data_IF_372299450450
#
_entry.id   IF_372299450450
#
_cell.length_a   1.000
_cell.length_b   1.000
_cell.length_c   1.000
_cell.angle_alpha   90.00
_cell.angle_beta   90.00
_cell.angle_gamma   90.00
#
_symmetry.space_group_name_H-M   'P 1'
#
loop_
_entity.id
_entity.type
_entity.pdbx_description
1 polymer ?
#
# COMPACT_ATOMS: atom_id res chain seq x y z
N UNK A 1 12.72 2.84 2.18
CA UNK A 1 13.02 1.25 1.65
C UNK A 1 11.62 1.10 0.74
N UNK A 2 11.62 0.55 -0.20
CA UNK A 2 10.07 0.24 -0.81
C UNK A 2 10.12 -0.85 -1.68
N UNK A 3 9.07 -1.53 -2.68
CA UNK A 3 9.45 -2.45 -3.53
C UNK A 3 10.53 -2.68 -4.72
N UNK A 4 10.95 -1.76 -4.88
CA UNK A 4 12.19 -1.67 -5.82
C UNK A 4 13.52 -2.00 -5.12
N UNK A 5 13.53 -2.15 -3.84
CA UNK A 5 15.11 -2.36 -3.07
C UNK A 5 14.55 -3.29 -2.08
N UNK A 6 14.06 -3.76 -1.60
CA UNK A 6 13.66 -4.41 -0.68
C UNK A 6 12.50 -5.78 -0.88
N UNK A 7 13.26 -6.85 -0.93
CA UNK A 7 11.98 -8.53 -1.03
C UNK A 7 10.83 -8.15 -0.15
N UNK A 8 9.56 -8.89 -0.38
CA UNK A 8 8.53 -8.75 0.44
C UNK A 8 8.95 -9.38 1.97
N UNK A 9 9.77 -10.28 2.36
CA UNK A 9 10.22 -10.92 3.22
C UNK A 9 11.23 -9.78 4.35
N UNK A 10 11.95 -8.88 3.73
CA UNK A 10 11.76 -7.35 4.54
C UNK A 10 11.17 -6.77 4.75
N UNK A 11 10.28 -6.05 3.79
CA UNK A 11 8.80 -5.36 3.94
C UNK A 11 7.91 -5.95 4.80
N UNK A 12 8.10 -6.69 5.30
CA UNK A 12 7.25 -7.41 6.36
C UNK A 12 7.78 -6.75 7.56
N UNK A 13 8.32 -6.82 8.13
CA UNK A 13 8.96 -6.61 9.19
C UNK A 13 9.42 -5.02 9.26
N UNK A 14 9.53 -4.51 8.39
CA UNK A 14 9.61 -2.36 7.97
C UNK A 14 8.64 -2.08 7.79
N UNK A 15 7.01 -2.27 8.58
CA UNK A 15 5.99 -1.03 8.61
C UNK A 15 5.92 -0.54 9.57
N UNK A 16 5.14 0.70 9.76
CA UNK A 16 5.15 1.68 11.18
C UNK A 16 3.37 1.24 10.93
N UNK A 17 2.46 1.06 12.10
CA UNK A 17 1.45 1.47 12.25
C UNK A 17 0.73 3.07 12.32
N UNK A 18 -0.21 3.51 12.68
CA UNK A 18 -0.45 4.51 12.97
C UNK A 18 0.34 4.71 14.33
N UNK A 19 0.15 4.42 15.17
CA UNK A 19 0.52 4.32 16.75
C UNK A 19 1.98 4.30 16.76
N UNK A 20 2.59 3.88 15.96
CA UNK A 20 4.21 3.47 15.69
C UNK A 20 4.90 5.07 15.60
N UNK A 21 4.45 5.47 14.19
CA UNK A 21 4.55 6.02 13.13
C UNK A 21 4.62 7.65 14.28
N UNK A 22 3.32 7.71 14.66
CA UNK A 22 3.42 8.65 15.48
C UNK A 22 4.40 8.43 16.54
N UNK A 23 4.68 7.64 17.69
CA UNK A 23 5.87 7.47 18.88
C UNK A 23 7.14 8.11 17.65
N UNK A 24 7.43 7.65 16.54
CA UNK A 24 8.58 7.60 15.97
C UNK A 24 8.50 9.37 15.20
N UNK A 25 7.64 9.57 15.26
CA UNK A 25 8.00 11.42 14.84
C UNK A 25 7.92 11.73 16.41
N UNK A 26 7.71 11.69 17.17
CA UNK A 26 7.83 12.13 18.74
C UNK A 26 9.21 12.26 19.04
N UNK A 27 9.95 10.99 18.79
CA UNK A 27 11.66 10.75 19.34
C UNK A 27 12.56 11.71 18.55
N UNK A 28 11.70 11.74 16.62
CA UNK A 28 12.93 12.05 15.51
C UNK A 28 12.60 13.94 16.47
N UNK A 29 11.35 14.43 16.94
CA UNK A 29 11.09 16.17 17.42
C UNK A 29 12.10 16.06 18.46
N UNK A 30 12.15 15.57 19.53
CA UNK A 30 12.87 15.30 20.60
C UNK A 30 14.35 15.24 20.44
N UNK A 31 14.97 14.54 19.25
CA UNK A 31 16.05 14.77 19.05
C UNK A 31 16.14 15.55 17.83
N UNK A 32 15.43 16.85 17.94
CA UNK A 32 16.16 18.10 17.05
C UNK A 32 15.28 18.13 15.48
N UNK A 33 14.90 17.02 15.34
CA UNK A 33 14.31 17.19 13.71
C UNK A 33 12.43 17.10 13.95
N UNK A 34 12.47 19.06 13.57
CA UNK A 34 10.90 19.45 13.49
C UNK A 34 10.13 18.84 12.53
N UNK A 35 10.52 18.67 11.53
CA UNK A 35 9.50 18.48 10.62
C UNK A 35 9.39 16.77 9.58
N UNK A 36 8.83 16.40 9.96
CA UNK A 36 8.87 15.10 9.85
C UNK A 36 7.40 14.14 9.10
N UNK A 37 7.69 13.56 8.14
CA UNK A 37 6.37 13.04 7.67
C UNK A 37 6.87 11.06 7.54
N UNK A 38 5.81 10.08 8.10
CA UNK A 38 6.07 8.77 7.68
C UNK A 38 4.82 8.23 6.75
N UNK A 39 5.53 8.11 6.00
CA UNK A 39 4.49 7.61 4.39
C UNK A 39 5.14 5.44 4.65
N UNK A 40 3.76 4.49 5.36
CA UNK A 40 4.56 3.22 5.30
C UNK A 40 3.02 2.89 4.77
N UNK A 41 3.05 1.99 3.61
CA UNK A 41 2.45 1.43 3.03
C UNK A 41 2.57 0.02 2.71
N UNK A 42 1.69 -1.11 2.26
CA UNK A 42 2.10 -2.78 1.54
C UNK A 42 3.80 -2.40 1.06
N UNK A 43 3.99 -1.41 0.13
CA UNK A 43 4.71 -1.54 -0.82
C UNK A 43 6.05 -0.64 -0.52
N UNK A 44 6.11 0.69 0.37
CA UNK A 44 7.07 1.04 1.09
C UNK A 44 6.82 1.47 2.31
N UNK A 45 7.96 1.70 3.12
CA UNK A 45 8.45 2.38 4.44
C UNK A 45 9.38 3.54 4.24
N UNK A 46 8.64 4.97 4.41
CA UNK A 46 9.54 6.16 4.32
C UNK A 46 9.71 6.91 5.04
N UNK A 47 10.67 8.14 5.09
CA UNK A 47 9.98 9.27 6.06
C UNK A 47 10.80 10.62 5.03
N UNK A 48 10.10 11.32 5.09
CA UNK A 48 10.40 12.54 5.16
C UNK A 48 10.59 13.56 5.96
N UNK A 49 11.39 14.22 5.37
CA UNK A 49 12.08 15.34 6.42
C UNK A 49 12.56 16.96 5.97
N UNK A 50 12.35 17.95 6.66
CA UNK A 50 12.91 19.41 6.48
C UNK A 50 13.76 19.42 7.17
N UNK A 51 15.09 19.22 6.55
CA UNK A 51 16.23 19.37 7.94
C UNK A 51 17.76 19.78 7.31
N UNK A 52 18.38 19.77 8.01
CA UNK A 52 19.72 19.78 7.34
C UNK A 52 20.51 17.97 7.55
N UNK A 53 21.51 18.19 7.11
CA UNK A 53 22.34 16.63 7.34
C UNK A 53 22.46 16.27 8.71
N UNK A 54 22.48 16.68 9.23
CA UNK A 54 22.51 16.09 11.02
C UNK A 54 20.85 15.34 11.52
N UNK A 55 19.75 16.39 11.31
CA UNK A 55 18.69 15.60 10.91
C UNK A 55 18.44 14.52 10.00
N UNK A 56 18.81 14.35 9.15
CA UNK A 56 18.76 12.81 8.01
C UNK A 56 19.76 11.81 8.68
N UNK A 57 20.99 12.45 9.14
CA UNK A 57 21.52 11.13 10.36
C UNK A 57 20.52 10.98 11.59
N UNK A 58 20.21 11.62 12.20
CA UNK A 58 19.43 11.09 13.64
C UNK A 58 18.00 10.23 12.82
N UNK A 59 17.60 10.86 11.62
CA UNK A 59 16.38 9.84 11.29
C UNK A 59 17.03 8.73 10.64
N UNK A 60 17.90 8.76 10.56
CA UNK A 60 18.32 7.42 9.87
C UNK A 60 18.94 6.59 10.72
N UNK A 61 19.32 7.03 12.42
CA UNK A 61 20.18 5.88 13.24
C UNK A 61 18.48 5.56 14.35
N UNK A 62 17.29 6.63 14.53
CA UNK A 62 16.15 6.09 14.58
C UNK A 62 15.37 4.92 13.57
N UNK A 63 15.54 5.32 12.91
CA UNK A 63 14.54 4.09 12.02
C UNK A 63 15.45 2.89 11.75
N UNK A 64 16.72 3.10 11.92
CA UNK A 64 17.63 1.62 12.07
C UNK A 64 17.48 1.21 13.57
N UNK A 65 17.06 1.90 14.31
CA UNK A 65 16.65 1.70 15.88
C UNK A 65 15.35 1.02 15.52
N UNK A 66 14.25 1.46 15.18
CA UNK A 66 12.69 0.81 15.14
C UNK A 66 12.56 -0.43 14.44
N UNK A 67 13.56 -0.61 13.45
CA UNK A 67 14.14 -1.74 12.14
C UNK A 67 15.27 -2.06 11.78
N UNK A 68 15.43 -2.99 12.91
CA UNK A 68 16.86 -3.46 12.56
C UNK A 68 16.81 -4.39 11.49
N UNK A 69 15.85 -4.91 11.02
CA UNK A 69 15.71 -5.63 9.95
C UNK A 69 16.64 -4.91 8.51
N UNK A 70 16.78 -3.76 8.37
CA UNK A 70 16.65 -2.69 7.57
C UNK A 70 18.29 -2.48 7.15
N UNK A 71 18.71 -2.76 8.16
CA UNK A 71 20.36 -3.08 8.00
C UNK A 71 21.13 -4.00 7.68
N UNK A 72 20.20 -5.20 7.39
CA UNK A 72 20.72 -6.47 6.18
C UNK A 72 20.00 -5.93 5.29
N UNK A 73 21.30 -6.03 4.26
CA UNK A 73 21.26 -5.61 3.21
C UNK A 73 21.25 -4.38 2.50
N UNK A 74 21.80 -3.34 1.74
CA UNK A 74 21.75 -2.23 1.57
C UNK A 74 20.18 -1.77 0.95
N UNK A 75 19.01 -2.02 1.67
CA UNK A 75 17.79 -1.75 1.33
C UNK A 75 17.57 0.10 1.59
N UNK A 76 17.95 0.88 2.31
CA UNK A 76 17.75 2.00 2.99
C UNK A 76 18.12 2.98 1.75
N UNK A 77 17.64 3.49 0.97
CA UNK A 77 18.00 4.78 -0.51
C UNK A 77 17.55 6.40 0.76
N UNK A 78 18.69 6.81 0.64
CA UNK A 78 18.77 8.09 0.77
C UNK A 78 18.81 9.34 -0.52
N UNK A 79 17.52 10.09 -0.05
CA UNK A 79 17.66 10.98 -1.34
C UNK A 79 17.52 12.35 -0.79
N UNK A 80 18.15 13.56 -1.68
CA UNK A 80 18.43 15.03 -0.71
C UNK A 80 18.32 16.00 -1.78
N UNK A 81 17.65 16.91 -1.57
CA UNK A 81 17.45 18.15 -2.19
C UNK A 81 16.10 17.82 -3.19
N UNK A 82 16.67 18.69 -4.85
CA UNK A 82 15.68 18.38 -6.04
C UNK A 82 15.17 16.45 -5.88
N UNK A 83 16.24 15.73 -5.75
CA UNK A 83 16.03 14.52 -6.01
C UNK A 83 14.84 14.03 -5.18
N UNK A 84 14.85 14.44 -3.85
CA UNK A 84 13.63 14.02 -3.12
C UNK A 84 13.10 14.52 -3.05
N UNK A 85 12.85 15.92 -3.34
CA UNK A 85 11.35 16.61 -3.99
C UNK A 85 10.89 15.83 -5.43
N UNK A 86 11.41 15.80 -6.26
CA UNK A 86 10.94 14.95 -7.36
C UNK A 86 10.36 13.47 -6.85
N UNK A 87 11.11 12.83 -6.06
CA UNK A 87 10.61 11.56 -5.92
C UNK A 87 9.60 11.38 -4.76
N UNK A 88 9.54 12.61 -4.27
CA UNK A 88 8.06 12.77 -3.10
C UNK A 88 7.00 12.36 -4.07
N UNK A 89 6.97 13.65 -4.98
CA UNK A 89 5.89 14.39 -6.54
C UNK A 89 5.56 12.91 -7.46
N UNK A 90 6.45 12.38 -7.83
CA UNK A 90 5.97 10.63 -8.40
C UNK A 90 5.32 10.05 -7.08
N UNK A 91 6.21 9.45 -6.05
CA UNK A 91 4.93 9.04 -5.29
C UNK A 91 3.84 9.45 -5.81
N UNK A 92 3.28 10.61 -4.73
CA UNK A 92 1.92 11.27 -5.14
C UNK A 92 1.09 11.16 -5.61
N UNK A 93 1.74 10.88 -7.11
CA UNK A 93 1.57 11.18 -8.73
C UNK A 93 1.16 9.51 -9.32
N UNK A 94 1.46 8.51 -8.17
CA UNK A 94 1.44 6.70 -8.38
C UNK A 94 2.62 6.71 -9.68
N UNK A 95 3.52 7.01 -9.52
CA UNK A 95 4.54 6.60 -11.18
C UNK A 95 5.57 5.75 -10.24
N UNK A 96 5.62 5.81 -9.26
CA UNK A 96 6.58 5.10 -8.28
C UNK A 96 5.58 3.99 -7.54
N UNK A 97 4.42 3.84 -7.91
CA UNK A 97 3.64 2.32 -7.35
C UNK A 97 3.93 0.92 -8.84
N UNK A 98 3.60 0.15 -8.34
CA UNK A 98 4.34 -1.37 -8.45
C UNK A 98 2.74 -1.01 -9.72
N UNK A 99 1.57 -0.75 -9.49
CA UNK A 99 0.37 -0.80 -10.65
C UNK A 99 0.85 1.06 -10.50
N UNK A 100 0.63 1.03 -12.19
CA UNK A 100 0.91 2.46 -12.66
C UNK A 100 -0.08 2.98 -12.38
N UNK A 101 -0.38 4.55 -11.46
CA UNK A 101 -1.38 5.68 -11.50
C UNK A 101 -2.13 5.48 -10.40
N UNK A 102 -2.01 4.32 -9.06
CA UNK A 102 -2.53 3.91 -8.67
C UNK A 102 -3.11 4.95 -7.54
N UNK A 103 -4.55 4.79 -7.06
CA UNK A 103 -5.20 6.50 -6.91
C UNK A 103 -4.72 5.81 -5.26
N UNK A 104 -4.67 5.05 -4.38
CA UNK A 104 -4.64 4.60 -3.23
C UNK A 104 -3.41 5.69 -2.50
N UNK A 105 -2.25 5.75 -3.44
CA UNK A 105 -1.12 6.52 -2.98
C UNK A 105 -1.39 7.62 -2.77
N UNK A 106 -2.06 8.36 -3.44
CA UNK A 106 -2.24 10.08 -3.54
C UNK A 106 -3.24 9.93 -1.91
N UNK A 107 -4.15 9.14 -1.59
CA UNK A 107 -4.99 9.03 -0.57
C UNK A 107 -4.14 9.11 0.66
N UNK A 108 -3.14 8.17 0.92
CA UNK A 108 -2.11 7.37 1.89
C UNK A 108 -0.94 8.64 2.23
N UNK A 109 -0.62 9.84 0.96
CA UNK A 109 -0.04 10.63 1.22
C UNK A 109 -0.78 11.90 1.49
N UNK A 110 -2.00 12.08 1.72
CA UNK A 110 -2.81 13.16 2.26
C UNK A 110 -3.21 12.47 3.34
N UNK A 111 -3.37 11.21 4.17
CA UNK A 111 -3.67 10.97 4.87
C UNK A 111 -2.07 10.82 5.99
N UNK A 112 -1.21 10.87 5.45
CA UNK A 112 0.25 10.47 6.24
C UNK A 112 0.66 12.61 6.24
N UNK A 113 0.13 13.51 5.79
CA UNK A 113 0.26 14.58 5.95
C UNK A 113 -0.56 15.58 6.52
N UNK A 114 -1.76 14.95 6.67
CA UNK A 114 -3.04 14.97 7.87
C UNK A 114 -2.24 14.93 8.84
N UNK A 115 -1.81 13.60 9.36
CA UNK A 115 -1.52 13.04 10.53
C UNK A 115 -0.22 13.82 11.11
N UNK A 116 0.78 14.48 9.91
CA UNK A 116 1.85 15.10 10.41
C UNK A 116 1.52 16.66 11.13
N UNK A 117 0.34 17.39 10.19
CA UNK A 117 -0.04 18.55 10.66
C UNK A 117 -0.78 18.55 11.88
N UNK A 118 -1.48 17.76 12.04
CA UNK A 118 -2.26 17.24 13.73
C UNK A 118 -1.04 17.43 14.61
N UNK A 119 -0.15 16.44 14.80
CA UNK A 119 0.80 16.37 15.42
C UNK A 119 2.09 17.35 15.24
N UNK A 120 1.81 18.55 14.99
CA UNK A 120 2.70 19.30 15.05
C UNK A 120 3.63 19.55 13.87
N UNK A 121 4.24 18.23 13.39
CA UNK A 121 5.48 17.73 12.79
C UNK A 121 5.56 17.91 11.43
N UNK A 122 4.48 19.06 10.59
CA UNK A 122 4.55 19.36 8.96
C UNK A 122 4.94 21.26 9.49
N UNK A 123 5.67 21.82 9.64
CA UNK A 123 5.87 23.14 9.31
C UNK A 123 5.88 24.05 8.01
N UNK A 124 5.86 25.04 8.07
CA UNK A 124 5.44 25.54 7.10
C UNK A 124 6.23 25.28 5.94
N UNK A 125 7.18 24.81 5.51
CA UNK A 125 8.07 24.46 4.79
C UNK A 125 7.83 22.91 3.59
N UNK A 126 7.24 21.90 4.71
CA UNK A 126 7.18 20.17 4.37
C UNK A 126 5.04 20.75 4.37
N UNK A 127 4.63 21.38 4.77
CA UNK A 127 2.88 21.80 4.56
C UNK A 127 3.12 22.15 3.16
N UNK A 128 3.60 22.86 2.77
CA UNK A 128 3.84 23.46 1.33
C UNK A 128 4.54 22.67 0.26
N UNK A 129 5.73 21.71 0.66
CA UNK A 129 6.14 20.58 -0.43
C UNK A 129 4.77 19.54 -0.36
N UNK A 130 4.13 19.64 0.56
CA UNK A 130 3.25 18.12 0.12
C UNK A 130 1.80 18.55 -0.59
N UNK A 131 1.44 20.29 -0.08
CA UNK A 131 0.59 20.53 -1.00
C UNK A 131 0.62 20.20 -2.43
N UNK A 132 1.64 21.01 -2.43
CA UNK A 132 2.65 21.32 -4.06
C UNK A 132 2.20 19.54 -4.80
N UNK A 133 2.97 18.50 -4.43
CA UNK A 133 2.99 17.41 -4.86
C UNK A 133 1.53 16.78 -4.83
N UNK A 134 1.15 16.91 -3.64
CA UNK A 134 -0.71 16.81 -3.91
C UNK A 134 -1.33 17.24 -5.18
N UNK A 135 -1.35 18.58 -5.43
CA UNK A 135 -1.58 19.33 -6.64
C UNK A 135 -0.91 18.75 -7.81
N UNK A 136 0.07 18.58 -7.93
CA UNK A 136 1.04 18.22 -9.46
C UNK A 136 0.57 16.88 -9.45
N UNK A 137 0.52 16.02 -8.29
CA UNK A 137 -0.39 14.50 -9.01
C UNK A 137 -2.03 14.59 -9.03
N UNK A 138 -2.58 15.13 -9.02
CA UNK A 138 -4.00 16.10 -9.28
C UNK A 138 -3.27 15.98 -10.60
N UNK A 139 -2.82 16.98 -11.33
CA UNK A 139 -2.54 17.43 -12.71
C UNK A 139 -2.29 16.00 -13.79
N UNK A 140 -1.35 15.13 -12.95
CA UNK A 140 -1.05 14.05 -13.63
C UNK A 140 -2.16 13.26 -14.26
N UNK A 141 -2.91 12.92 -12.74
CA UNK A 141 -4.40 12.22 -13.19
C UNK A 141 -4.89 12.56 -14.09
N UNK A 142 -5.42 14.21 -13.99
CA UNK A 142 -6.31 14.42 -15.06
C UNK A 142 -6.00 14.53 -16.48
N UNK A 143 -4.38 15.14 -16.59
CA UNK A 143 -4.03 15.42 -18.15
C UNK A 143 -3.57 14.10 -18.64
N UNK A 144 -3.34 12.77 -17.92
CA UNK A 144 -2.94 11.68 -18.59
C UNK A 144 -4.18 10.39 -18.85
N UNK A 145 -5.25 10.95 -18.39
CA UNK A 145 -6.53 10.09 -18.76
C UNK A 145 -6.20 8.76 -17.96
N UNK A 146 -5.34 8.98 -17.25
CA UNK A 146 -5.44 7.32 -16.12
C UNK A 146 -6.47 6.61 -15.77
N UNK A 147 -7.12 6.47 -16.69
CA UNK A 147 -8.25 5.66 -16.55
C UNK A 147 -9.48 6.10 -15.61
N UNK A 148 -10.88 6.07 -15.51
CA UNK A 148 -12.03 6.46 -15.05
C UNK A 148 -12.35 5.62 -13.58
N UNK A 149 -11.67 4.58 -14.08
CA UNK A 149 -11.76 3.74 -12.66
C UNK A 149 -9.70 3.34 -12.77
N UNK A 150 -8.97 3.71 -11.87
CA UNK A 150 -7.82 3.67 -11.98
C UNK A 150 -6.99 2.26 -11.62
N UNK A 151 -6.70 1.90 -11.96
CA UNK A 151 -6.03 0.37 -11.73
C UNK A 151 -5.21 0.44 -10.30
N UNK A 152 -5.80 -0.17 -9.25
CA UNK A 152 -5.20 -0.54 -7.94
C UNK A 152 -4.88 -1.87 -7.90
N UNK A 153 -3.65 -2.28 -6.69
CA UNK A 153 -3.27 -3.26 -6.75
C UNK A 153 -4.64 -4.29 -6.51
N UNK A 154 -5.68 -3.76 -5.52
CA UNK A 154 -6.60 -4.86 -5.26
C UNK A 154 -7.44 -5.42 -6.96
N UNK A 155 -7.67 -3.84 -8.02
CA UNK A 155 -8.29 -4.15 -9.14
C UNK A 155 -7.75 -4.92 -9.79
N UNK A 156 -6.38 -4.78 -9.77
CA UNK A 156 -5.30 -5.58 -10.43
C UNK A 156 -5.38 -6.85 -10.43
N UNK A 157 -5.18 -7.72 -8.97
CA UNK A 157 -5.35 -8.81 -8.18
C UNK A 157 -6.79 -9.42 -8.45
N UNK A 158 -7.76 -8.73 -8.34
CA UNK A 158 -9.03 -9.48 -8.36
C UNK A 158 -9.09 -9.53 -10.39
N UNK A 159 -8.79 -8.35 -11.00
CA UNK A 159 -8.82 -9.06 -12.50
C UNK A 159 -7.93 -10.17 -12.88
N UNK A 160 -6.68 -10.24 -12.09
CA UNK A 160 -5.75 -11.54 -12.31
C UNK A 160 -6.66 -12.91 -11.92
N UNK A 161 -7.16 -12.89 -10.51
CA UNK A 161 -7.92 -14.03 -10.40
C UNK A 161 -9.13 -14.39 -11.13
N UNK A 162 -9.56 -13.34 -11.30
CA UNK A 162 -10.65 -13.52 -12.50
C UNK A 162 -9.95 -14.31 -13.48
N UNK A 163 -9.10 -13.86 -14.21
CA UNK A 163 -8.49 -14.43 -15.27
C UNK A 163 -8.70 -16.12 -15.45
N UNK A 164 -7.73 -16.34 -14.11
CA UNK A 164 -7.30 -17.76 -14.03
C UNK A 164 -8.44 -18.46 -13.29
N UNK A 165 -9.16 -18.19 -12.56
CA UNK A 165 -10.30 -19.58 -11.99
C UNK A 165 -11.48 -18.94 -12.51
N UNK A 166 -11.97 -17.86 -12.96
CA UNK A 166 -13.14 -16.54 -12.84
C UNK A 166 -13.83 -16.81 -11.71
N UNK A 167 -14.38 -15.65 -11.13
CA UNK A 167 -14.92 -15.10 -10.64
C UNK A 167 -16.60 -15.26 -10.45
N UNK A 168 -17.25 -15.19 -11.26
CA UNK A 168 -19.09 -16.15 -11.55
C UNK A 168 -19.19 -17.06 -11.31
N UNK A 169 -19.90 -17.31 -10.26
CA UNK A 169 -20.58 -18.50 -9.84
C UNK A 169 -19.33 -19.06 -8.75
N UNK A 170 -18.41 -18.92 -8.05
CA UNK A 170 -17.52 -18.76 -7.04
C UNK A 170 -18.03 -18.21 -5.83
N UNK A 171 -17.63 -19.41 -4.98
CA UNK A 171 -18.01 -18.73 -3.47
C UNK A 171 -16.11 -18.36 -3.00
N UNK A 172 -16.74 -16.99 -2.51
CA UNK A 172 -15.57 -15.99 -2.35
C UNK A 172 -15.46 -15.79 -0.92
N UNK A 173 -14.14 -15.64 -0.49
CA UNK A 173 -14.11 -15.29 1.14
C UNK A 173 -13.57 -14.01 1.15
N UNK A 174 -13.57 -13.03 1.71
CA UNK A 174 -12.81 -11.48 2.38
C UNK A 174 -12.79 -11.85 3.98
N UNK A 175 -11.25 -12.13 3.77
CA UNK A 175 -10.55 -11.42 5.41
C UNK A 175 -9.92 -10.03 5.40
N UNK A 176 -10.73 -9.23 6.31
CA UNK A 176 -10.76 -8.05 6.44
C UNK A 176 -12.06 -6.93 5.76
N UNK A 177 -12.29 -6.15 6.34
CA UNK A 177 -13.09 -5.36 6.05
C UNK A 177 -12.56 -3.92 5.92
N UNK A 178 -11.62 -3.88 5.76
CA UNK A 178 -11.09 -2.90 5.55
C UNK A 178 -11.39 -2.08 4.09
N UNK A 179 -10.37 -1.05 3.59
CA UNK A 179 -10.71 0.00 2.56
C UNK A 179 -10.59 -1.27 1.35
N UNK A 180 -9.39 -2.02 1.18
CA UNK A 180 -9.06 -3.00 0.35
C UNK A 180 -10.02 -4.34 0.25
N UNK A 181 -10.78 -4.67 1.43
CA UNK A 181 -11.34 -5.85 1.29
C UNK A 181 -12.76 -5.22 0.59
N UNK A 182 -12.80 -4.54 1.12
CA UNK A 182 -14.45 -3.67 0.72
C UNK A 182 -14.34 -3.98 -1.04
N UNK A 183 -12.96 -3.20 -1.97
CA UNK A 183 -12.96 -3.39 -2.99
C UNK A 183 -13.10 -3.99 -3.41
N UNK A 184 -11.92 -5.43 -2.81
CA UNK A 184 -12.02 -7.06 -3.36
C UNK A 184 -13.99 -7.85 -3.31
N UNK A 185 -14.64 -7.02 -2.09
CA UNK A 185 -16.07 -7.61 -1.87
C UNK A 185 -16.71 -7.10 -3.34
N UNK A 186 -16.78 -5.79 -2.69
CA UNK A 186 -17.48 -4.91 -4.38
C UNK A 186 -17.46 -5.75 -5.53
N UNK A 187 -15.66 -5.93 -5.80
CA UNK A 187 -15.57 -6.29 -7.26
C UNK A 187 -16.06 -7.97 -7.66
N UNK A 188 -15.79 -8.62 -6.66
CA UNK A 188 -16.29 -10.05 -6.80
C UNK A 188 -17.83 -10.17 -6.86
N UNK A 189 -18.66 -9.18 -6.14
CA UNK A 189 -20.22 -9.20 -6.52
C UNK A 189 -20.02 -8.48 -7.85
N UNK A 190 -20.00 -7.56 -8.30
CA UNK A 190 -20.07 -7.37 -10.00
C UNK A 190 -19.43 -8.29 -10.73
N UNK A 191 -19.02 -9.08 -10.55
CA UNK A 191 -18.34 -10.24 -11.26
C UNK A 191 -19.12 -11.37 -11.02
N UNK A 192 -20.21 -11.23 -10.14
CA UNK A 192 -21.20 -12.25 -10.49
C UNK A 192 -20.90 -13.56 -9.82
N UNK A 193 -20.00 -13.13 -8.45
CA UNK A 193 -19.46 -14.59 -7.22
C UNK A 193 -20.79 -14.59 -7.09
N UNK A 194 -20.76 -16.20 -6.70
CA UNK A 194 -22.23 -17.25 -5.92
C UNK A 194 -22.59 -16.85 -4.83
N UNK A 195 -21.78 -16.25 -3.95
CA UNK A 195 -21.69 -16.41 -2.53
C UNK A 195 -20.67 -15.18 -2.06
N UNK A 196 -20.75 -14.27 -1.33
CA UNK A 196 -19.45 -13.54 -0.54
C UNK A 196 -19.74 -13.88 0.45
N UNK A 197 -18.72 -14.18 1.54
CA UNK A 197 -18.32 -14.03 2.79
C UNK A 197 -17.48 -13.57 3.18
N UNK A 198 -17.13 -12.27 4.62
CA UNK A 198 -16.45 -11.47 5.51
C UNK A 198 -16.36 -11.66 6.18
N UNK A 199 -14.88 -11.44 7.14
CA UNK A 199 -14.80 -12.08 8.39
C UNK A 199 -13.71 -10.72 8.55
N UNK A 200 -13.99 -9.98 10.21
CA UNK A 200 -12.77 -9.16 10.19
C UNK A 200 -12.83 -9.31 12.26
N UNK A 201 -11.54 -9.02 12.53
CA UNK A 201 -11.50 -9.22 13.81
C UNK A 201 -13.12 -8.28 14.73
N UNK A 202 -13.16 -7.00 14.21
CA UNK A 202 -14.31 -6.24 14.39
C UNK A 202 -15.60 -6.86 13.54
N UNK A 203 -16.20 -7.68 14.20
CA UNK A 203 -17.51 -8.43 13.33
C UNK A 203 -18.69 -6.90 12.95
N UNK A 204 -18.42 -5.94 14.02
CA UNK A 204 -19.24 -4.30 13.82
C UNK A 204 -18.45 -4.06 11.81
N UNK A 205 -17.40 -3.72 11.73
CA UNK A 205 -16.65 -2.97 10.61
C UNK A 205 -17.40 -4.14 9.46
N UNK A 206 -17.58 -5.81 9.52
CA UNK A 206 -17.92 -6.53 8.12
C UNK A 206 -19.07 -6.53 8.45
N UNK A 207 -20.30 -6.51 9.55
CA UNK A 207 -21.50 -5.78 9.34
C UNK A 207 -21.95 -4.55 8.14
N UNK A 208 -20.96 -3.34 8.78
CA UNK A 208 -21.81 -2.52 7.65
C UNK A 208 -20.82 -2.57 6.07
N UNK A 209 -19.79 -3.47 5.72
CA UNK A 209 -19.76 -3.79 4.29
C UNK A 209 -21.02 -4.73 4.09
N UNK A 210 -21.21 -5.95 4.58
CA UNK A 210 -22.23 -6.78 4.25
C UNK A 210 -23.88 -6.61 3.71
N UNK A 211 -24.34 -4.71 4.63
CA UNK A 211 -25.42 -4.37 4.19
C UNK A 211 -25.20 -3.77 3.01
N UNK A 212 -23.74 -3.12 2.38
CA UNK A 212 -23.99 -2.62 1.24
C UNK A 212 -23.90 -3.92 -0.49
N UNK A 213 -23.20 -4.91 -0.01
CA UNK A 213 -23.46 -5.84 -1.30
C UNK A 213 -23.61 -6.89 -0.75
N UNK A 214 -25.14 -7.26 -0.03
CA UNK A 214 -25.83 -8.70 0.04
C UNK A 214 -24.81 -10.01 0.26
N UNK A 215 -23.86 -9.51 1.59
CA UNK A 215 -22.79 -11.20 2.20
C UNK A 215 -23.24 -11.44 3.25
N UNK A 216 -22.47 -12.65 3.51
CA UNK A 216 -22.55 -13.05 4.87
C UNK A 216 -21.74 -12.69 5.96
N UNK A 217 -21.66 -12.01 7.16
CA UNK A 217 -20.57 -12.30 8.02
C UNK A 217 -20.26 -13.33 8.53
N UNK A 218 -19.13 -13.70 8.70
CA UNK A 218 -18.71 -14.95 9.32
C UNK A 218 -17.39 -14.51 10.43
N UNK A 219 -17.55 -15.27 11.55
CA UNK A 219 -16.98 -15.51 12.66
C UNK A 219 -15.46 -15.38 12.49
N UNK A 220 -14.32 -14.15 12.67
CA UNK A 220 -13.05 -14.68 12.92
C UNK A 220 -12.64 -15.78 13.03
N UNK A 221 -12.80 -16.48 14.22
CA UNK A 221 -12.56 -17.85 14.42
C UNK A 221 -12.98 -18.85 13.81
N UNK A 222 -14.18 -19.07 12.94
CA UNK A 222 -14.66 -20.17 12.02
C UNK A 222 -13.76 -20.00 10.53
N UNK A 223 -12.88 -18.86 10.52
CA UNK A 223 -12.37 -18.68 9.03
C UNK A 223 -11.75 -19.80 8.69
N UNK A 224 -10.93 -20.74 9.11
CA UNK A 224 -10.39 -21.93 8.96
C UNK A 224 -11.41 -22.70 8.01
N UNK A 225 -12.51 -22.92 8.44
CA UNK A 225 -13.97 -23.72 8.26
C UNK A 225 -14.48 -22.92 6.72
N UNK A 226 -14.21 -21.45 6.66
CA UNK A 226 -14.97 -20.94 5.80
C UNK A 226 -13.95 -21.12 4.57
N UNK A 227 -12.49 -21.17 5.06
CA UNK A 227 -11.45 -20.59 3.66
C UNK A 227 -11.52 -22.50 2.98
N UNK A 228 -11.98 -23.53 4.10
CA UNK A 228 -12.24 -24.73 3.05
C UNK A 228 -13.97 -24.88 2.31
N UNK A 229 -14.60 -23.99 2.73
CA UNK A 229 -15.43 -24.06 1.82
C UNK A 229 -15.67 -23.30 0.40
N UNK A 230 -14.48 -22.59 0.52
CA UNK A 230 -14.39 -21.36 -0.06
C UNK A 230 -13.89 -21.43 -1.80
N UNK A 231 -13.66 -20.96 -2.56
CA UNK A 231 -13.32 -21.33 -3.89
C UNK A 231 -12.31 -19.98 -4.32
N UNK A 232 -12.44 -18.56 -3.92
CA UNK A 232 -11.55 -17.53 -3.35
C UNK A 232 -11.43 -17.22 -2.22
N UNK A 233 -10.03 -17.00 -1.84
CA UNK A 233 -9.97 -16.35 -0.48
C UNK A 233 -9.30 -15.29 -1.29
N UNK A 234 -9.87 -13.61 -0.15
CA UNK A 234 -9.35 -12.62 -0.66
C UNK A 234 -8.65 -12.18 1.02
N UNK A 235 -7.21 -11.90 1.21
CA UNK A 235 -6.83 -11.72 2.62
C UNK A 235 -6.45 -10.09 2.23
N UNK A 236 -6.80 -9.34 3.26
CA UNK A 236 -6.45 -7.69 3.13
C UNK A 236 -6.64 -7.07 4.58
N UNK A 237 -6.04 -7.30 5.34
CA UNK A 237 -5.88 -6.93 6.59
C UNK A 237 -4.43 -6.24 7.02
N UNK A 238 -4.87 -5.26 8.08
CA UNK A 238 -3.85 -4.75 8.87
C UNK A 238 -3.34 -5.28 9.78
N UNK A 239 -2.66 -6.81 10.14
CA UNK A 239 -2.41 -7.60 10.81
C UNK A 239 -0.58 -7.66 11.02
N UNK A 240 -0.35 -7.60 12.02
CA UNK A 240 1.31 -7.83 12.30
C UNK A 240 1.89 -9.02 12.09
N UNK A 241 0.90 -9.89 12.03
CA UNK A 241 0.98 -11.98 11.73
C UNK A 241 0.52 -12.05 10.79
N UNK A 242 0.72 -13.39 10.47
CA UNK A 242 0.41 -14.22 9.59
C UNK A 242 -1.38 -14.46 9.86
N UNK A 243 -2.15 -14.15 9.27
CA UNK A 243 -3.31 -14.71 9.65
C UNK A 243 -4.34 -16.20 9.02
N UNK A 244 -3.53 -16.35 7.70
CA UNK A 244 -3.63 -17.79 7.44
C UNK A 244 -1.79 -18.59 7.03
N UNK A 245 -2.37 -19.88 8.07
CA UNK A 245 -1.08 -20.91 7.81
C UNK A 245 -1.31 -21.94 7.20
N UNK A 246 -0.01 -22.57 7.20
CA UNK A 246 0.08 -23.87 6.72
C UNK A 246 -0.97 -25.10 6.90
N UNK A 247 -0.84 -24.96 8.80
CA UNK A 247 -1.39 -26.23 9.29
C UNK A 247 -2.83 -26.04 9.21
N UNK A 248 -3.39 -24.98 9.09
CA UNK A 248 -5.12 -23.97 9.19
C UNK A 248 -5.57 -24.86 7.95
N UNK A 249 -5.05 -25.35 7.38
CA UNK A 249 -5.93 -25.69 5.81
C UNK A 249 -6.47 -27.06 5.46
N UNK A 250 -7.59 -27.17 5.36
CA UNK A 250 -7.67 -28.71 5.39
C UNK A 250 -9.02 -28.58 3.82
N UNK A 251 -8.21 -28.53 2.68
CA UNK A 251 -9.09 -28.69 2.00
C UNK A 251 -9.11 -29.42 1.15
N UNK A 252 -10.81 -29.98 0.19
CA UNK A 252 -10.95 -30.87 -0.60
C UNK A 252 -10.96 -30.59 -1.85
N UNK A 253 -10.49 -29.39 -2.25
CA UNK A 253 -10.59 -28.34 -3.45
C UNK A 253 -9.81 -27.63 -3.80
N UNK A 254 -9.68 -27.19 -5.56
CA UNK A 254 -9.04 -26.30 -5.69
C UNK A 254 -8.80 -24.73 -4.80
N UNK A 255 -8.22 -24.17 -4.35
CA UNK A 255 -8.57 -22.68 -3.76
C UNK A 255 -7.21 -21.48 -4.08
N UNK A 256 -7.92 -20.16 -4.58
CA UNK A 256 -7.03 -19.65 -5.18
C UNK A 256 -7.11 -18.05 -3.71
N UNK A 257 -5.73 -18.16 -3.52
CA UNK A 257 -5.96 -16.84 -2.50
C UNK A 257 -4.89 -15.81 -3.18
N UNK A 258 -5.70 -14.71 -3.37
CA UNK A 258 -4.96 -13.10 -3.13
C UNK A 258 -5.03 -12.96 -1.76
N UNK A 259 -3.06 -12.73 -1.91
CA UNK A 259 -2.61 -11.79 -0.68
C UNK A 259 -2.38 -10.06 -1.28
N UNK A 260 -3.43 -9.45 -0.57
CA UNK A 260 -3.80 -7.90 -0.59
C UNK A 260 -2.86 -7.41 0.75
N UNK A 261 -2.49 -8.34 1.56
CA UNK A 261 -1.93 -7.14 2.91
C UNK A 261 -0.14 -7.34 2.86
N UNK A 262 -0.11 -6.79 3.63
CA UNK A 262 1.46 -6.04 4.06
C UNK A 262 1.40 -5.42 5.72
N UNK A 263 2.19 -6.13 6.40
CA UNK A 263 2.77 -7.20 6.16
C UNK A 263 2.28 -8.82 5.67
N UNK A 264 2.31 -9.50 4.85
CA UNK A 264 1.43 -10.72 4.38
C UNK A 264 0.81 -11.08 5.42
N UNK A 265 -0.70 -11.81 4.95
CA UNK A 265 -1.38 -11.84 5.76
C UNK A 265 -1.52 -13.83 5.62
N UNK A 266 -1.16 -14.41 4.25
CA UNK A 266 -0.46 -15.66 4.23
C UNK A 266 0.72 -15.97 4.29
N UNK A 267 0.98 -17.33 4.90
CA UNK A 267 1.98 -18.03 5.37
C UNK A 267 2.78 -18.51 3.64
N UNK A 268 3.52 -17.91 3.47
CA UNK A 268 4.20 -18.47 1.78
C UNK A 268 4.79 -20.51 1.65
N UNK A 269 4.53 -20.71 3.14
CA UNK A 269 4.22 -22.43 3.03
C UNK A 269 3.11 -22.69 2.83
N UNK A 270 1.96 -22.27 2.44
CA UNK A 270 0.59 -22.74 1.96
C UNK A 270 0.95 -23.17 0.22
N UNK A 271 1.53 -22.10 -0.57
CA UNK A 271 1.68 -22.32 -1.42
C UNK A 271 2.03 -24.08 -1.97
N UNK A 272 2.81 -24.34 -1.17
CA UNK A 272 3.23 -25.81 -1.07
C UNK A 272 2.40 -27.54 -1.19
N UNK A 273 0.68 -26.31 -1.04
CA UNK A 273 -0.17 -27.35 -0.49
C UNK A 273 -0.87 -27.28 -2.12
N UNK A 274 -0.69 -28.57 -3.27
CA UNK A 274 -1.32 -28.56 -4.29
C UNK A 274 -2.70 -28.13 -4.90
N UNK A 275 -3.36 -28.25 -3.68
CA UNK A 275 -4.86 -27.18 -4.19
C UNK A 275 -4.64 -26.06 -4.43
N UNK A 276 -3.49 -25.11 -4.41
CA UNK A 276 -3.54 -24.10 -3.45
C UNK A 276 -2.78 -23.03 -5.05
N UNK A 277 -3.16 -21.82 -5.42
CA UNK A 277 -2.81 -21.27 -5.98
C UNK A 277 -2.76 -19.77 -5.22
N UNK A 278 -1.31 -19.24 -4.85
CA UNK A 278 -0.92 -18.38 -4.30
C UNK A 278 -0.70 -17.11 -4.81
N UNK A 279 -1.77 -15.92 -5.11
CA UNK A 279 -0.99 -14.76 -5.99
C UNK A 279 -1.04 -13.59 -4.66
N UNK A 280 0.25 -13.45 -4.37
CA UNK A 280 0.67 -11.85 -3.52
C UNK A 280 0.77 -10.62 -4.06
N UNK A 281 0.71 -9.27 -3.58
CA UNK A 281 1.03 -8.18 -3.89
C UNK A 281 2.63 -8.30 -5.33
N UNK A 282 3.21 -8.72 -4.55
CA UNK A 282 4.99 -8.51 -5.82
C UNK A 282 4.64 -9.70 -6.86
N UNK A 283 3.40 -10.63 -6.70
CA UNK A 283 3.04 -11.30 -8.26
C UNK A 283 2.20 -10.64 -8.95
N UNK A 284 1.30 -9.53 -8.51
CA UNK A 284 0.81 -8.72 -8.61
C UNK A 284 1.32 -7.12 -9.56
N UNK A 285 2.21 -7.42 -9.03
CA UNK A 285 3.37 -6.15 -9.70
C UNK A 285 4.27 -6.47 -10.82
N UNK A 286 4.64 -7.95 -10.69
CA UNK A 286 5.06 -8.63 -12.47
C UNK A 286 4.26 -8.77 -13.28
N UNK A 287 3.00 -8.98 -12.91
CA UNK A 287 2.12 -9.15 -13.61
C UNK A 287 1.39 -7.46 -14.38
N UNK A 288 1.31 -6.47 -13.32
CA UNK A 288 1.39 -5.12 -14.26
C UNK A 288 2.69 -4.83 -14.79
N UNK A 289 3.41 -4.85 -14.61
CA UNK A 289 5.08 -4.55 -15.68
C UNK A 289 4.84 -5.01 -17.34
N UNK A 290 3.84 -6.54 -17.19
CA UNK A 290 3.57 -6.65 -18.58
C UNK A 290 3.33 -5.50 -19.85
N UNK A 291 3.12 -4.67 -19.75
CA UNK A 291 2.52 -3.13 -20.62
C UNK A 291 3.66 -1.88 -20.27
N UNK A 292 4.82 -2.81 -20.12
CA UNK A 292 6.21 -1.47 -20.32
C UNK A 292 6.38 -0.69 -21.02
N UNK A 293 5.97 -1.00 -22.16
CA UNK A 293 5.64 0.68 -23.31
C UNK A 293 4.98 1.53 -22.67
N UNK A 294 3.30 1.41 -22.45
CA UNK A 294 2.58 2.50 -22.28
C UNK A 294 2.60 2.89 -20.62
N UNK A 295 3.86 1.73 -19.92
CA UNK A 295 4.20 2.78 -18.72
C UNK A 295 5.11 3.31 -18.86
N UNK A 296 5.86 3.39 -19.56
CA UNK A 296 7.27 4.28 -19.83
C UNK A 296 6.75 5.56 -20.59
N UNK A 297 5.31 5.35 -20.81
CA UNK A 297 5.04 6.78 -22.33
C UNK A 297 4.35 7.79 -21.22
N UNK A 298 3.54 6.72 -20.25
CA UNK A 298 2.89 7.34 -19.37
C UNK A 298 3.51 8.07 -18.15
N UNK A 299 4.90 7.71 -17.72
CA UNK A 299 5.59 7.93 -16.74
C UNK A 299 6.62 9.06 -17.46
N UNK A 300 6.76 9.39 -18.80
CA UNK A 300 7.68 9.87 -19.56
C UNK A 300 7.13 11.58 -19.24
N UNK A 301 5.35 11.79 -19.73
CA UNK A 301 4.55 12.51 -19.79
C UNK A 301 4.35 12.99 -18.10
N UNK A 302 4.13 12.17 -17.66
CA UNK A 302 3.69 12.55 -16.35
C UNK A 302 5.10 13.24 -15.31
N UNK A 303 6.00 12.88 -15.80
CA UNK A 303 7.73 13.41 -15.62
C UNK A 303 7.87 14.69 -16.05
N UNK A 304 7.26 15.18 -16.75
CA UNK A 304 7.19 16.47 -17.31
C UNK A 304 6.31 17.36 -16.23
N UNK A 305 4.99 16.83 -16.44
CA UNK A 305 4.16 17.93 -15.53
C UNK A 305 5.06 17.80 -14.14
N UNK A 306 5.85 17.09 -13.12
CA UNK A 306 6.52 16.73 -12.48
C UNK A 306 7.41 17.60 -12.29
N UNK A 307 8.09 17.95 -13.14
CA UNK A 307 9.60 18.61 -13.27
C UNK A 307 9.25 20.40 -13.11
N UNK A 308 8.04 20.17 -13.63
CA UNK A 308 7.39 22.00 -13.65
C UNK A 308 6.92 22.30 -12.00
N UNK A 309 6.68 21.62 -11.70
CA UNK A 309 5.76 21.62 -10.21
C UNK A 309 7.31 21.49 -8.99
N UNK A 310 7.85 20.83 -9.51
CA UNK A 310 9.23 20.94 -8.77
C UNK A 310 10.07 21.97 -8.90
N UNK A 311 10.22 22.31 -10.24
CA UNK A 311 10.81 23.82 -10.51
C UNK A 311 10.49 25.07 -9.64
N UNK A 312 8.92 25.17 -9.24
CA UNK A 312 8.21 26.04 -8.90
C UNK A 312 8.04 26.01 -7.26
N UNK A 313 8.28 25.19 -6.77
CA UNK A 313 8.63 24.54 -5.60
C UNK A 313 9.68 24.68 -4.79
N UNK A 314 10.93 24.54 -5.62
CA UNK A 314 12.17 24.53 -5.59
C UNK A 314 12.55 26.29 -5.24
N UNK A 315 11.83 27.30 -6.37
CA UNK A 315 12.11 28.30 -6.72
C UNK A 315 11.56 29.08 -5.02
N UNK A 316 10.15 28.81 -4.90
CA UNK A 316 9.64 29.30 -3.41
C UNK A 316 10.22 28.55 -2.24
N UNK A 317 11.25 27.75 -2.02
CA UNK A 317 11.88 27.32 -0.78
C UNK A 317 13.53 28.27 -0.78
N UNK A 318 14.07 28.28 -2.24
CA UNK A 318 14.79 29.15 -2.27
C UNK A 318 14.99 30.79 -1.62
N UNK A 319 13.43 31.27 -1.85
CA UNK A 319 12.90 32.48 -1.34
C UNK A 319 12.67 33.02 -0.42
N UNK A 320 12.30 31.88 0.51
CA UNK A 320 12.60 32.08 2.26
C UNK A 320 14.10 31.35 2.80
N UNK A 321 15.12 31.60 2.13
CA UNK A 321 16.33 31.64 2.84
C UNK A 321 16.88 33.06 2.73
#
# INVERSE_FOLDING_TARGET
>A
MNHRNAGADVRDHVAFTPESAAAFRERLAAAGVSQSLVLSTCNRCEVFLWGGNTDLLCCREEFLREFPAARRGKVLGIRTGADALTYLFRIAAGLESMVLGEYQILGQVKDAHAASLASGHAGKELDRILRDAVSAAKRVKTELDIGAVPPSVCRSGMEHVDRIAGIAGKRVFVIGSGRTGTLAAKFAKRRGAQSIAVCNRSPERARKLVEEIEATVVDYASRAATIAESDIVVSATASPHVVVGADQLNLSHPVVFLDLASPRDVEPSVAANPLVTLVSIDTIGELAAGDRFERERLTAKGMAIIAGAVRETTAWLEGIK
#
